data_IF_927003921774
#
_entry.id   IF_927003921774
#
_cell.length_a   1.000
_cell.length_b   1.000
_cell.length_c   1.000
_cell.angle_alpha   90.00
_cell.angle_beta   90.00
_cell.angle_gamma   90.00
#
_symmetry.space_group_name_H-M   'P 1'
#
loop_
_entity.id
_entity.type
_entity.pdbx_description
1 polymer ?
#
# COMPACT_ATOMS: atom_id res chain seq x y z
N UNK A 1 36.54 33.66 -26.86
CA UNK A 1 36.14 32.27 -26.95
C UNK A 1 35.41 31.78 -25.26
N UNK A 2 34.61 32.69 -24.74
CA UNK A 2 34.05 32.21 -23.34
C UNK A 2 32.61 31.27 -23.32
N UNK A 3 33.26 29.80 -23.12
CA UNK A 3 32.49 28.40 -22.80
C UNK A 3 31.70 28.81 -21.80
N UNK A 4 30.42 29.32 -22.31
CA UNK A 4 28.84 29.47 -20.92
C UNK A 4 29.19 27.79 -21.14
N UNK A 5 29.31 27.35 -19.69
CA UNK A 5 28.53 25.98 -19.14
C UNK A 5 27.48 25.94 -19.33
N UNK A 6 26.82 25.13 -19.56
CA UNK A 6 24.90 25.03 -19.22
C UNK A 6 25.39 24.11 -18.00
N UNK A 7 25.04 24.93 -17.56
CA UNK A 7 24.53 23.87 -15.63
C UNK A 7 22.91 23.32 -15.98
N UNK A 8 23.02 22.15 -16.77
CA UNK A 8 22.31 21.11 -16.30
C UNK A 8 21.78 20.94 -14.86
N UNK A 9 20.81 21.44 -14.23
CA UNK A 9 20.63 21.13 -12.95
C UNK A 9 19.85 19.62 -13.20
N UNK A 10 20.97 18.43 -12.59
CA UNK A 10 20.33 17.57 -12.71
C UNK A 10 19.63 17.53 -11.54
N UNK A 11 18.40 16.88 -12.28
CA UNK A 11 16.87 16.72 -10.87
C UNK A 11 17.61 15.65 -10.10
N UNK A 12 17.59 16.03 -8.65
CA UNK A 12 17.99 14.97 -7.74
C UNK A 12 16.72 14.89 -7.31
N UNK A 13 16.20 13.66 -7.92
CA UNK A 13 14.96 13.66 -6.93
C UNK A 13 15.15 12.56 -5.58
N UNK A 14 14.37 13.02 -4.81
CA UNK A 14 14.43 13.38 -3.19
C UNK A 14 13.92 11.84 -2.70
N UNK A 15 13.90 10.85 -3.62
CA UNK A 15 12.87 10.01 -2.54
C UNK A 15 11.79 9.62 -3.52
N UNK A 16 11.05 8.72 -3.34
CA UNK A 16 9.93 8.48 -3.85
C UNK A 16 8.50 7.86 -3.25
N UNK A 17 7.12 8.41 -3.37
CA UNK A 17 6.23 7.86 -2.56
C UNK A 17 5.05 6.77 -3.59
N UNK A 18 4.69 6.12 -3.08
CA UNK A 18 3.53 5.16 -3.90
C UNK A 18 2.31 5.43 -2.64
N UNK A 19 1.13 5.97 -3.08
CA UNK A 19 0.01 5.93 -2.64
C UNK A 19 -1.02 4.24 -2.94
N UNK A 20 -0.55 3.32 -1.90
CA UNK A 20 -1.64 2.57 -1.93
C UNK A 20 -2.86 2.32 -1.11
N UNK A 21 -4.38 1.78 -1.36
CA UNK A 21 -5.30 1.92 -0.79
C UNK A 21 -6.34 0.31 -0.47
N UNK A 22 -6.49 0.21 0.61
CA UNK A 22 -7.15 -1.02 0.46
C UNK A 22 -8.15 -1.16 0.59
N UNK A 23 -9.17 -1.59 -0.35
CA UNK A 23 -10.44 -1.00 -1.15
C UNK A 23 -11.77 -2.70 -0.39
N UNK A 24 -11.74 -2.26 0.12
CA UNK A 24 -12.12 -3.90 1.06
C UNK A 24 -14.03 -3.46 2.21
N UNK A 25 -14.14 -2.59 2.33
CA UNK A 25 -15.58 -2.42 3.11
C UNK A 25 -16.73 -2.85 2.57
N UNK A 26 -16.69 -3.36 0.81
CA UNK A 26 -18.15 -3.18 0.21
C UNK A 26 -19.10 -2.68 0.61
N UNK A 27 -18.95 -1.37 1.27
CA UNK A 27 -19.55 -0.52 1.62
C UNK A 27 -20.05 0.97 0.95
N UNK A 28 -21.22 1.37 1.03
CA UNK A 28 -20.99 3.21 0.47
C UNK A 28 -19.76 3.53 0.84
N UNK A 29 -18.62 3.49 1.85
CA UNK A 29 -17.99 4.09 2.35
C UNK A 29 -16.91 3.74 0.83
N UNK A 30 -16.86 2.44 0.67
CA UNK A 30 -15.94 2.61 -1.00
C UNK A 30 -16.65 3.69 -2.12
N UNK A 31 -17.77 3.73 -1.97
CA UNK A 31 -17.85 4.70 -3.30
C UNK A 31 -17.71 5.91 -2.89
N UNK A 32 -17.61 6.52 -1.49
CA UNK A 32 -17.25 8.13 -1.74
C UNK A 32 -15.62 7.88 -1.33
N UNK A 33 -15.02 7.08 -0.65
CA UNK A 33 -13.65 6.73 -0.73
C UNK A 33 -13.14 6.88 -2.45
N UNK A 34 -13.64 6.22 -3.45
CA UNK A 34 -12.94 5.93 -4.45
C UNK A 34 -13.21 7.70 -5.20
N UNK A 35 -14.52 8.46 -5.23
CA UNK A 35 -14.50 9.28 -5.86
C UNK A 35 -13.55 10.61 -5.45
N UNK A 36 -13.74 10.96 -4.13
CA UNK A 36 -12.71 11.86 -2.99
C UNK A 36 -11.54 11.73 -3.35
N UNK A 37 -11.31 10.11 -3.80
CA UNK A 37 -9.65 9.91 -4.03
C UNK A 37 -9.01 10.22 -5.87
N UNK A 38 -9.77 9.78 -6.51
CA UNK A 38 -10.08 10.09 -7.60
C UNK A 38 -9.55 11.64 -8.00
N UNK A 39 -10.95 12.18 -7.78
CA UNK A 39 -10.72 14.16 -7.89
C UNK A 39 -9.33 14.31 -7.24
N UNK A 40 -9.16 14.21 -6.24
CA UNK A 40 -7.76 14.35 -5.56
C UNK A 40 -6.48 13.90 -5.66
N UNK A 41 -6.42 12.53 -6.74
CA UNK A 41 -4.99 12.35 -7.67
C UNK A 41 -5.17 13.03 -8.79
N UNK A 42 -6.40 13.30 -9.76
CA UNK A 42 -5.99 14.35 -10.62
C UNK A 42 -5.52 15.62 -10.46
N UNK A 43 -6.59 16.39 -9.30
CA UNK A 43 -6.44 17.89 -9.23
C UNK A 43 -4.75 17.72 -8.90
N UNK A 44 -3.96 16.53 -8.06
CA UNK A 44 -2.04 16.96 -8.12
C UNK A 44 -1.81 16.12 -9.05
N UNK A 45 -2.37 15.59 -10.23
CA UNK A 45 -1.62 14.38 -11.30
C UNK A 45 -0.70 13.59 -10.85
N UNK A 46 -0.99 12.99 -9.71
CA UNK A 46 -0.21 11.69 -8.54
C UNK A 46 -0.74 10.28 -9.21
N UNK A 47 -0.08 9.53 -9.24
CA UNK A 47 -0.79 8.25 -9.53
C UNK A 47 -1.51 7.50 -8.29
N UNK A 48 -1.91 6.53 -8.39
CA UNK A 48 -2.23 6.08 -7.34
C UNK A 48 -2.75 4.49 -7.44
N UNK A 49 -2.76 3.15 -6.50
CA UNK A 49 -2.92 2.12 -6.67
C UNK A 49 -4.04 1.72 -5.93
N UNK A 50 -5.54 0.72 -6.22
CA UNK A 50 -6.26 0.36 -5.14
C UNK A 50 -6.01 -1.24 -4.98
N UNK A 51 -6.35 -1.43 -3.75
CA UNK A 51 -6.12 -3.26 -3.91
C UNK A 51 -7.45 -3.48 -3.53
N UNK A 52 -8.16 -4.54 -3.98
CA UNK A 52 -10.14 -4.47 -3.64
C UNK A 52 -10.05 -5.79 -3.50
N UNK A 53 -10.67 -6.24 -2.30
CA UNK A 53 -11.17 -7.52 -2.15
C UNK A 53 -12.08 -8.19 -2.84
N UNK A 54 -11.96 -9.58 -3.43
CA UNK A 54 -13.00 -10.11 -3.98
C UNK A 54 -14.64 -9.89 -3.58
N UNK A 55 -14.56 -9.62 -2.58
CA UNK A 55 -16.06 -9.33 -2.04
C UNK A 55 -16.69 -7.42 -1.90
N UNK A 56 -15.56 -6.95 -2.16
CA UNK A 56 -15.60 -5.48 -2.20
C UNK A 56 -16.23 -5.21 -3.82
N UNK A 57 -15.43 -6.16 -4.68
CA UNK A 57 -15.42 -6.10 -5.91
C UNK A 57 -17.04 -6.41 -6.45
N UNK A 58 -16.86 -7.65 -5.90
CA UNK A 58 -18.64 -7.71 -6.12
C UNK A 58 -19.78 -7.03 -6.13
N UNK A 59 -19.42 -6.63 -5.04
CA UNK A 59 -20.51 -5.82 -4.21
C UNK A 59 -20.40 -4.57 -5.13
N UNK A 60 -19.46 -3.58 -5.04
CA UNK A 60 -19.28 -2.85 -5.47
C UNK A 60 -18.52 -2.13 -6.79
N UNK A 61 -18.57 -3.41 -8.11
CA UNK A 61 -17.97 -3.25 -9.05
C UNK A 61 -18.40 -1.93 -10.03
N UNK A 62 -19.89 -1.38 -9.77
CA UNK A 62 -19.73 -0.65 -10.61
C UNK A 62 -19.65 1.03 -10.36
N UNK A 63 -18.76 0.88 -9.38
CA UNK A 63 -18.29 1.99 -8.31
C UNK A 63 -16.88 2.12 -8.46
N UNK A 64 -16.25 0.70 -8.77
CA UNK A 64 -14.91 0.19 -9.50
C UNK A 64 -14.56 0.84 -10.62
N UNK A 65 -15.98 0.43 -11.36
CA UNK A 65 -15.76 0.75 -12.79
C UNK A 65 -15.68 2.68 -13.59
N UNK A 66 -16.74 2.87 -12.30
CA UNK A 66 -16.96 4.37 -12.63
C UNK A 66 -15.40 5.17 -12.43
N UNK A 67 -14.37 4.22 -11.66
CA UNK A 67 -13.13 5.21 -11.70
C UNK A 67 -11.96 4.48 -12.55
N UNK A 68 -11.86 3.32 -13.28
CA UNK A 68 -10.81 2.49 -13.83
C UNK A 68 -10.47 3.30 -14.84
N UNK A 69 -10.59 3.99 -15.76
CA UNK A 69 -10.31 4.40 -17.30
C UNK A 69 -9.47 5.64 -16.43
N UNK A 70 -9.48 5.71 -15.39
CA UNK A 70 -8.01 7.30 -14.65
C UNK A 70 -6.92 6.35 -15.07
N UNK A 71 -6.44 7.30 -15.66
CA UNK A 71 -4.88 6.65 -16.36
C UNK A 71 -3.73 6.96 -15.22
N UNK A 72 -4.46 7.51 -14.08
CA UNK A 72 -3.52 7.44 -12.65
C UNK A 72 -3.91 6.34 -12.01
N UNK A 73 -4.87 5.25 -11.94
CA UNK A 73 -5.23 4.63 -11.53
C UNK A 73 -4.49 3.45 -11.52
N UNK A 74 -3.99 2.35 -11.01
CA UNK A 74 -3.75 0.96 -10.59
C UNK A 74 -4.35 0.23 -9.64
N UNK A 75 -4.82 -1.04 -10.60
CA UNK A 75 -5.58 -1.74 -9.53
C UNK A 75 -4.88 -3.31 -9.36
N UNK A 76 -5.05 -3.80 -8.03
CA UNK A 76 -4.42 -4.90 -7.63
C UNK A 76 -5.23 -5.39 -7.02
N UNK A 77 -5.24 -6.57 -6.00
CA UNK A 77 -6.10 -7.70 -5.48
C UNK A 77 -5.77 -7.88 -3.88
N UNK A 78 -6.42 -7.87 -3.28
CA UNK A 78 -6.33 -7.90 -1.74
C UNK A 78 -6.97 -9.56 -1.28
N UNK A 79 -6.79 -10.32 -2.01
CA UNK A 79 -7.50 -11.59 -1.67
C UNK A 79 -9.15 -11.61 -1.72
N UNK A 80 -9.65 -12.88 -1.31
CA UNK A 80 -11.23 -12.69 -2.12
C UNK A 80 -12.29 -12.35 -0.28
N UNK A 81 -12.08 -12.92 0.47
CA UNK A 81 -12.36 -12.89 1.99
C UNK A 81 -11.73 -12.47 2.64
N UNK A 82 -10.41 -11.44 2.62
CA UNK A 82 -9.78 -10.48 3.39
C UNK A 82 -8.73 -11.85 4.67
N UNK A 83 -8.69 -13.07 3.89
CA UNK A 83 -7.72 -14.44 4.07
C UNK A 83 -6.27 -14.03 4.14
N UNK A 84 -5.56 -13.79 5.42
CA UNK A 84 -4.40 -13.92 5.97
C UNK A 84 -3.21 -14.69 4.88
N UNK A 85 -2.21 -14.38 4.25
CA UNK A 85 -1.77 -15.30 3.24
C UNK A 85 -0.59 -15.75 4.46
N UNK A 86 -0.43 -15.49 5.64
CA UNK A 86 0.35 -16.02 6.66
C UNK A 86 0.02 -15.64 8.11
N UNK A 87 0.42 -16.56 9.01
CA UNK A 87 -0.43 -16.15 10.50
C UNK A 87 0.41 -14.74 11.01
N UNK A 88 -0.17 -14.06 12.07
CA UNK A 88 0.46 -13.19 12.89
C UNK A 88 0.56 -13.61 14.11
N UNK A 89 1.14 -12.88 14.95
CA UNK A 89 1.20 -13.20 16.40
C UNK A 89 2.12 -11.82 16.68
N UNK A 90 1.04 -10.66 17.19
CA UNK A 90 1.79 -9.34 17.47
C UNK A 90 2.02 -9.50 19.11
N UNK A 91 3.07 -9.16 19.51
CA UNK A 91 3.95 -8.77 20.73
C UNK A 91 5.04 -7.61 20.97
N UNK A 92 4.11 -6.51 21.35
CA UNK A 92 4.87 -5.51 21.68
C UNK A 92 5.86 -5.31 23.17
N UNK A 93 6.83 -4.98 23.10
CA UNK A 93 7.68 -4.92 24.30
C UNK A 93 7.40 -4.25 25.17
N UNK A 94 6.70 -2.88 24.71
CA UNK A 94 6.10 -1.96 25.78
C UNK A 94 4.54 -2.12 26.64
N UNK A 95 4.10 -3.78 26.48
CA UNK A 95 3.24 -4.10 27.05
C UNK A 95 1.79 -3.71 26.38
N UNK A 96 1.65 -2.36 25.68
CA UNK A 96 0.47 -1.98 25.65
C UNK A 96 -0.52 -3.42 24.67
N UNK A 97 -1.58 -2.48 24.47
CA UNK A 97 -2.49 -3.54 23.89
C UNK A 97 -1.93 -3.05 22.07
N UNK A 98 -2.47 -4.05 20.93
CA UNK A 98 -2.36 -4.05 20.22
C UNK A 98 -3.28 -4.11 19.53
N UNK A 99 -4.34 -4.49 19.36
CA UNK A 99 -5.50 -4.45 18.87
C UNK A 99 -6.96 -4.58 20.19
N UNK A 100 -7.41 -3.53 20.20
CA UNK A 100 -8.34 -3.03 21.23
C UNK A 100 -7.86 -3.42 22.08
N UNK A 101 -8.05 -4.12 23.43
CA UNK A 101 -7.96 -4.23 24.70
C UNK A 101 -6.57 -5.35 25.09
N UNK A 102 -6.28 -6.10 23.42
CA UNK A 102 -5.78 -7.51 23.92
C UNK A 102 -3.96 -7.07 24.09
N UNK A 103 -3.19 -8.03 25.12
CA UNK A 103 -1.64 -7.06 25.20
C UNK A 103 -1.00 -7.79 23.62
N UNK A 104 -1.91 -9.24 23.58
CA UNK A 104 -1.17 -9.78 22.54
C UNK A 104 -2.01 -10.11 21.54
N UNK A 105 -1.74 -10.42 20.23
CA UNK A 105 -2.85 -10.53 19.44
C UNK A 105 -2.20 -11.56 18.38
N UNK A 106 -3.03 -12.83 18.07
CA UNK A 106 -2.75 -13.94 17.26
C UNK A 106 -3.79 -13.84 16.37
N UNK A 107 -3.24 -14.00 15.08
CA UNK A 107 -4.17 -14.34 13.99
C UNK A 107 -3.83 -15.41 12.93
N UNK A 108 -4.57 -16.36 12.59
CA UNK A 108 -4.24 -17.52 12.06
C UNK A 108 -3.97 -17.21 10.64
N UNK A 109 -3.35 -17.55 9.86
CA UNK A 109 -3.48 -17.48 8.10
C UNK A 109 -3.70 -18.77 7.79
N UNK A 110 -4.53 -18.22 6.07
CA UNK A 110 -5.07 -19.50 5.64
C UNK A 110 -4.30 -20.54 5.68
N UNK A 111 -4.47 -21.75 4.74
CA UNK A 111 -4.06 -23.05 4.31
C UNK A 111 -3.94 -22.68 2.85
N UNK A 112 -3.00 -23.11 2.49
CA UNK A 112 -2.41 -23.29 1.15
C UNK A 112 -3.62 -23.44 -0.07
N UNK A 113 -4.49 -24.42 0.35
CA UNK A 113 -5.74 -24.83 -0.64
C UNK A 113 -6.47 -23.34 -0.13
N UNK A 114 -6.73 -22.82 0.73
CA UNK A 114 -7.56 -21.59 0.98
C UNK A 114 -7.15 -20.56 -0.15
N UNK A 115 -5.72 -19.96 0.50
CA UNK A 115 -4.86 -18.69 -0.07
C UNK A 115 -4.69 -18.79 -1.78
N UNK A 116 -4.68 -20.47 -2.19
CA UNK A 116 -4.73 -20.10 -3.52
C UNK A 116 -5.58 -20.22 -4.09
N UNK A 117 -7.54 -20.45 -3.72
CA UNK A 117 -8.96 -20.41 -3.51
C UNK A 117 -9.05 -18.42 -3.67
N UNK A 118 -8.32 -18.02 -2.73
CA UNK A 118 -8.40 -16.96 -2.58
C UNK A 118 -7.91 -15.74 -3.44
N UNK A 119 -6.83 -15.86 -3.96
CA UNK A 119 -5.54 -15.12 -4.83
C UNK A 119 -6.90 -15.84 -6.08
N UNK A 120 -6.79 -16.94 -6.85
CA UNK A 120 -7.50 -17.23 -7.78
C UNK A 120 -8.71 -17.15 -8.14
N UNK A 121 -10.02 -16.82 -7.21
CA UNK A 121 -11.19 -16.55 -6.93
C UNK A 121 -10.99 -15.05 -7.54
N UNK A 122 -9.94 -14.09 -6.81
CA UNK A 122 -10.40 -12.37 -7.06
C UNK A 122 -9.31 -12.01 -8.35
N UNK A 123 -8.69 -13.13 -8.73
CA UNK A 123 -7.98 -13.00 -10.07
C UNK A 123 -9.01 -13.00 -11.50
N UNK A 124 -9.69 -13.91 -11.17
CA UNK A 124 -10.41 -14.54 -12.36
C UNK A 124 -11.61 -13.40 -12.29
N UNK A 125 -12.68 -12.94 -10.94
CA UNK A 125 -13.48 -12.00 -10.77
C UNK A 125 -12.84 -10.61 -11.39
N UNK A 126 -11.44 -9.98 -11.48
CA UNK A 126 -11.23 -8.69 -11.57
C UNK A 126 -11.42 -9.00 -13.10
N UNK A 127 -10.29 -10.14 -13.96
CA UNK A 127 -10.06 -10.49 -15.47
C UNK A 127 -12.27 -10.41 -16.07
N UNK A 128 -12.61 -11.07 -15.43
CA UNK A 128 -14.52 -11.40 -15.95
C UNK A 128 -15.24 -9.88 -15.73
N UNK A 129 -14.71 -8.93 -14.81
CA UNK A 129 -15.34 -8.21 -14.11
C UNK A 129 -14.76 -6.32 -15.03
N UNK A 130 -13.85 -6.49 -14.85
CA UNK A 130 -13.01 -5.36 -14.89
C UNK A 130 -12.21 -5.27 -15.90
N UNK A 131 -12.07 -6.58 -17.09
CA UNK A 131 -11.38 -6.61 -18.12
C UNK A 131 -10.09 -6.18 -18.05
N UNK A 132 -9.50 -6.53 -16.70
CA UNK A 132 -8.22 -5.98 -16.71
C UNK A 132 -6.91 -7.07 -16.48
N UNK A 133 -5.97 -7.28 -16.77
CA UNK A 133 -4.62 -8.10 -15.87
C UNK A 133 -4.94 -7.00 -14.56
N UNK A 134 -4.90 -7.95 -13.27
CA UNK A 134 -4.11 -7.79 -12.03
C UNK A 134 -3.10 -8.35 -12.13
N UNK A 135 -1.61 -7.53 -12.08
CA UNK A 135 -0.29 -8.18 -11.46
C UNK A 135 -0.06 -7.72 -10.07
N UNK A 136 -1.06 -7.11 -8.95
CA UNK A 136 -0.73 -6.48 -7.83
C UNK A 136 -1.36 -7.44 -7.34
N UNK A 137 -0.89 -7.58 -5.55
CA UNK A 137 -1.12 -8.01 -4.39
C UNK A 137 -0.78 -7.38 -3.48
N UNK A 138 -1.99 -7.30 -2.72
CA UNK A 138 -1.34 -6.41 -1.03
C UNK A 138 -2.34 -7.83 -0.32
N UNK A 139 -0.63 -8.38 0.26
CA UNK A 139 -1.26 -9.17 1.73
C UNK A 139 -2.00 -8.67 2.99
N UNK A 140 -3.47 -9.09 3.26
CA UNK A 140 -4.54 -8.58 4.70
C UNK A 140 -3.24 -8.48 5.71
N UNK A 141 -3.18 -7.20 6.44
CA UNK A 141 -2.72 -7.18 7.72
C UNK A 141 -0.96 -6.90 7.45
N UNK A 142 -0.58 -7.40 6.07
CA UNK A 142 1.17 -7.70 6.40
C UNK A 142 1.69 -8.29 7.39
N UNK A 143 3.14 -8.53 7.01
CA UNK A 143 3.92 -9.82 7.45
C UNK A 143 5.25 -9.33 7.91
N UNK A 144 5.77 -9.75 9.07
CA UNK A 144 7.03 -9.67 9.38
C UNK A 144 8.45 -9.93 7.91
N UNK A 145 8.84 -9.00 6.93
CA UNK A 145 9.27 -9.63 6.03
C UNK A 145 8.75 -10.48 4.67
N UNK A 146 7.54 -9.94 4.41
CA UNK A 146 6.63 -10.39 3.65
C UNK A 146 6.34 -12.32 3.42
N UNK A 147 6.80 -12.44 2.11
CA UNK A 147 6.89 -13.90 2.55
C UNK A 147 8.31 -14.57 2.48
N UNK A 148 9.39 -13.92 2.78
CA UNK A 148 10.62 -14.42 2.20
C UNK A 148 10.69 -16.14 3.15
N UNK A 149 9.62 -16.15 4.01
CA UNK A 149 9.81 -17.42 4.12
C UNK A 149 8.68 -18.62 3.85
N UNK A 150 7.98 -18.05 2.92
CA UNK A 150 7.13 -18.75 2.31
C UNK A 150 7.28 -19.02 0.33
N UNK A 151 8.36 -19.73 0.01
CA UNK A 151 8.58 -19.48 -1.39
C UNK A 151 6.68 -20.19 -1.93
N UNK A 152 6.45 -21.45 -1.12
CA UNK A 152 4.96 -22.25 -1.33
C UNK A 152 3.72 -21.18 -1.75
N UNK A 153 4.05 -19.70 -0.95
CA UNK A 153 2.93 -18.60 -1.59
C UNK A 153 3.45 -18.14 -2.93
N UNK A 154 4.85 -17.94 -2.88
CA UNK A 154 5.17 -17.11 -3.64
C UNK A 154 4.97 -18.04 -5.23
N UNK A 155 5.27 -19.48 -5.28
CA UNK A 155 4.72 -19.92 -6.48
C UNK A 155 3.41 -20.27 -6.67
N UNK A 156 2.19 -20.04 -5.74
CA UNK A 156 0.77 -19.76 -5.93
C UNK A 156 0.79 -18.21 -7.11
N UNK A 157 1.50 -16.94 -6.13
CA UNK A 157 1.63 -15.91 -6.92
C UNK A 157 2.05 -15.57 -8.34
N UNK A 158 3.16 -16.39 -8.36
CA UNK A 158 4.03 -16.53 -9.92
C UNK A 158 2.71 -17.03 -10.79
N UNK A 159 2.34 -18.38 -10.32
CA UNK A 159 1.06 -19.45 -10.87
C UNK A 159 0.12 -18.43 -11.49
N UNK A 160 0.01 -17.40 -10.70
CA UNK A 160 -1.47 -16.04 -11.06
C UNK A 160 -1.02 -14.95 -11.55
N UNK A 161 0.02 -14.87 -12.18
CA UNK A 161 1.07 -13.63 -12.87
C UNK A 161 1.17 -12.53 -11.63
N UNK A 162 0.83 -12.66 -10.53
CA UNK A 162 1.35 -11.85 -9.86
C UNK A 162 2.79 -11.23 -10.07
N UNK A 163 3.44 -9.68 -10.53
CA UNK A 163 4.28 -9.15 -10.68
C UNK A 163 4.83 -8.26 -9.18
N UNK A 164 4.24 -7.66 -8.88
CA UNK A 164 4.36 -7.20 -7.12
C UNK A 164 3.30 -6.90 -6.26
N UNK A 165 4.46 -7.05 -4.87
CA UNK A 165 2.98 -7.39 -4.04
C UNK A 165 3.46 -6.42 -2.79
N UNK A 166 2.77 -6.50 -1.52
CA UNK A 166 2.88 -5.35 -0.54
C UNK A 166 2.34 -6.30 0.43
N UNK A 167 3.54 -6.93 0.89
CA UNK A 167 3.59 -7.95 2.21
C UNK A 167 4.00 -7.62 3.15
N UNK A 168 5.29 -7.26 2.99
CA UNK A 168 6.53 -6.31 4.20
C UNK A 168 5.47 -5.45 5.09
N UNK A 169 4.78 -5.58 5.96
CA UNK A 169 4.16 -4.67 6.63
C UNK A 169 4.52 -4.39 8.32
N UNK A 170 5.44 -4.97 8.90
CA UNK A 170 5.44 -5.11 10.12
C UNK A 170 6.84 -5.35 10.69
N UNK A 171 7.61 -5.49 11.89
CA UNK A 171 8.59 -5.28 12.48
C UNK A 171 8.45 -6.79 12.88
N UNK A 172 9.95 -7.61 13.50
CA UNK A 172 9.73 -8.75 14.02
C UNK A 172 9.10 -9.41 15.09
N UNK A 173 8.36 -8.63 15.88
CA UNK A 173 7.33 -8.32 16.44
C UNK A 173 6.03 -9.14 15.98
N UNK A 174 5.60 -8.72 14.50
CA UNK A 174 4.92 -8.54 14.14
C UNK A 174 4.33 -6.80 14.42
N UNK A 175 4.79 -6.10 14.55
CA UNK A 175 3.80 -4.76 14.98
C UNK A 175 4.04 -3.87 14.11
N UNK A 176 3.75 -2.69 14.10
CA UNK A 176 4.16 -1.37 13.23
C UNK A 176 4.53 -0.89 14.24
N UNK A 177 5.64 0.47 13.74
CA UNK A 177 5.88 0.54 12.33
C UNK A 177 6.45 -0.26 11.70
N UNK A 178 6.71 -0.43 10.61
CA UNK A 178 7.75 -1.29 9.53
C UNK A 178 8.98 -0.43 9.65
N UNK A 179 10.08 -0.71 9.73
CA UNK A 179 11.37 0.35 9.54
C UNK A 179 11.27 0.60 7.83
N UNK A 180 11.54 2.01 8.13
CA UNK A 180 12.18 2.59 6.39
C UNK A 180 13.39 2.06 5.74
N UNK A 181 14.31 1.07 6.87
CA UNK A 181 15.23 0.66 6.12
C UNK A 181 14.87 -0.37 5.30
N UNK A 182 13.23 -1.19 5.32
CA UNK A 182 12.72 -2.31 4.28
C UNK A 182 12.38 -1.27 3.74
N UNK A 183 13.47 -1.14 2.50
CA UNK A 183 12.99 -0.74 1.08
C UNK A 183 12.82 -2.11 0.05
N UNK A 184 11.71 -1.51 -0.89
CA UNK A 184 11.41 -3.02 -2.32
C UNK A 184 12.63 -3.54 -2.61
N UNK A 185 12.45 -5.42 -2.76
CA UNK A 185 13.21 -5.95 -2.97
C UNK A 185 12.62 -6.96 -4.13
N UNK A 186 13.27 -7.67 -4.91
CA UNK A 186 12.89 -9.18 -5.41
C UNK A 186 13.09 -9.90 -4.44
N UNK A 187 12.02 -11.02 -4.38
CA UNK A 187 12.31 -12.56 -3.95
C UNK A 187 13.36 -13.27 -4.50
N UNK A 188 14.45 -12.94 -4.95
CA UNK A 188 15.33 -13.82 -5.98
C UNK A 188 16.06 -14.83 -4.93
N UNK A 189 16.48 -14.65 -3.88
CA UNK A 189 16.52 -15.30 -2.97
C UNK A 189 15.84 -16.94 -2.50
N UNK A 190 14.74 -16.36 -3.01
CA UNK A 190 13.60 -17.44 -2.99
C UNK A 190 12.94 -18.24 -4.16
N UNK A 191 13.78 -17.87 -5.23
CA UNK A 191 13.74 -18.44 -6.41
C UNK A 191 12.27 -17.84 -7.39
N UNK A 192 12.32 -16.40 -7.18
CA UNK A 192 10.81 -15.64 -7.54
C UNK A 192 11.81 -14.17 -8.02
N UNK A 193 12.93 -13.82 -9.07
CA UNK A 193 13.45 -13.01 -9.03
C UNK A 193 12.39 -12.00 -10.24
N UNK A 194 10.59 -12.51 -10.11
CA UNK A 194 10.01 -11.54 -11.04
C UNK A 194 9.08 -11.09 -9.98
N UNK A 195 8.85 -11.57 -9.03
CA UNK A 195 8.21 -10.86 -7.75
C UNK A 195 8.71 -10.08 -7.25
N UNK A 196 8.40 -8.13 -6.90
CA UNK A 196 8.75 -7.64 -6.51
C UNK A 196 8.33 -7.30 -5.03
N UNK A 197 8.71 -7.41 -3.92
CA UNK A 197 7.93 -6.83 -2.64
C UNK A 197 7.73 -5.12 -2.29
N UNK A 198 6.89 -4.45 -2.70
CA UNK A 198 6.84 -3.29 -2.18
C UNK A 198 7.33 -2.55 -0.86
N UNK A 199 6.79 -3.48 0.14
CA UNK A 199 6.51 -2.94 1.56
C UNK A 199 5.48 -1.73 1.79
N UNK A 200 5.32 -1.83 3.18
CA UNK A 200 4.94 -0.62 4.12
C UNK A 200 5.43 0.12 4.91
N UNK A 201 6.53 1.03 4.46
CA UNK A 201 6.93 1.87 5.22
C UNK A 201 6.58 2.66 6.69
N UNK A 202 6.16 2.63 7.82
CA UNK A 202 6.09 3.43 8.71
C UNK A 202 4.78 2.69 9.46
N UNK A 203 3.75 3.57 9.42
CA UNK A 203 2.87 3.34 10.09
C UNK A 203 1.51 3.41 8.89
N UNK A 204 0.67 2.05 8.45
CA UNK A 204 -0.51 2.39 7.84
C UNK A 204 -1.57 3.57 9.13
N UNK A 205 -2.53 3.77 8.25
CA UNK A 205 -3.68 5.02 9.46
C UNK A 205 -4.40 4.24 10.21
N UNK A 206 -4.96 2.99 9.85
CA UNK A 206 -5.46 2.48 11.10
C UNK A 206 -4.61 1.78 12.39
N UNK A 207 -3.49 1.39 12.09
CA UNK A 207 -2.62 0.67 12.78
C UNK A 207 -1.67 2.34 13.78
N UNK A 208 -1.81 3.57 13.19
CA UNK A 208 -1.48 4.51 13.90
C UNK A 208 -2.75 4.69 15.06
N UNK A 209 -4.00 4.37 14.35
CA UNK A 209 -5.02 5.21 15.66
C UNK A 209 -4.72 3.93 17.02
N UNK A 210 -4.51 2.96 16.36
CA UNK A 210 -4.93 1.50 17.64
C UNK A 210 -3.65 2.00 18.75
N UNK A 211 -2.38 2.63 18.29
CA UNK A 211 -1.49 3.08 18.84
C UNK A 211 -1.46 4.51 19.27
N UNK A 212 -2.38 5.43 19.47
CA UNK A 212 -2.44 7.06 19.54
C UNK A 212 -1.48 7.50 20.99
N UNK A 213 -1.21 6.97 21.24
CA UNK A 213 -0.42 6.92 22.52
C UNK A 213 0.86 7.01 22.04
N UNK A 214 1.27 7.14 21.62
CA UNK A 214 2.59 7.22 20.60
C UNK A 214 2.85 8.36 20.03
N UNK A 215 3.33 9.64 21.19
CA UNK A 215 3.54 11.08 20.65
C UNK A 215 4.80 11.57 20.35
N UNK A 216 6.01 10.60 20.24
CA UNK A 216 7.01 10.42 19.70
C UNK A 216 7.00 11.34 18.12
N UNK A 217 5.70 11.56 17.15
CA UNK A 217 5.86 12.44 16.22
C UNK A 217 4.72 13.28 15.89
N UNK A 218 4.36 14.03 17.16
CA UNK A 218 3.21 15.22 17.21
C UNK A 218 2.17 14.09 17.86
N UNK A 219 0.87 15.18 17.92
CA UNK A 219 -0.39 14.30 18.36
C UNK A 219 -1.42 13.85 17.15
N UNK A 220 -1.00 13.82 16.31
CA UNK A 220 -1.82 13.36 14.82
C UNK A 220 -1.16 12.51 13.95
N UNK A 221 -2.10 11.47 13.08
CA UNK A 221 -0.94 10.90 11.67
C UNK A 221 -0.92 11.67 11.00
N UNK A 222 -1.22 13.00 10.73
CA UNK A 222 -0.71 14.00 9.80
C UNK A 222 0.98 14.65 10.13
N UNK A 223 1.08 14.89 11.38
CA UNK A 223 2.00 15.26 11.79
C UNK A 223 3.25 13.81 12.12
N UNK A 224 2.70 12.86 11.86
CA UNK A 224 4.01 11.40 12.00
C UNK A 224 4.33 11.49 10.24
N UNK A 225 3.18 11.90 9.71
CA UNK A 225 3.07 11.71 7.74
C UNK A 225 4.12 12.84 7.41
N UNK A 226 4.17 13.89 7.87
CA UNK A 226 5.20 14.69 7.75
C UNK A 226 6.33 14.58 8.37
N UNK A 227 6.83 14.52 9.11
CA UNK A 227 8.24 13.68 9.72
C UNK A 227 8.42 13.03 8.56
N UNK A 228 7.82 11.85 8.48
CA UNK A 228 7.97 10.88 7.92
C UNK A 228 8.81 11.37 6.20
N UNK A 229 8.06 12.36 5.80
CA UNK A 229 8.30 13.21 4.64
C UNK A 229 9.85 13.69 4.59
N UNK A 230 10.10 14.29 5.79
CA UNK A 230 12.16 14.54 5.77
C UNK A 230 13.09 13.05 5.43
N UNK A 231 12.49 12.70 6.31
CA UNK A 231 12.98 11.02 6.03
C UNK A 231 13.07 10.34 4.83
N UNK A 232 12.30 10.33 4.16
CA UNK A 232 11.86 10.00 2.87
C UNK A 232 12.99 10.80 1.65
N UNK A 233 12.74 11.96 2.19
CA UNK A 233 13.56 12.83 1.35
C UNK A 233 15.12 12.96 1.13
N UNK A 234 15.45 13.07 2.81
CA UNK A 234 17.36 12.95 3.30
C UNK A 234 17.68 11.45 2.53
N UNK A 235 17.24 10.67 2.76
CA UNK A 235 17.30 9.22 2.81
C UNK A 235 17.50 8.56 1.18
N UNK A 236 16.98 9.49 0.09
CA UNK A 236 16.34 8.73 -0.83
C UNK A 236 15.36 7.73 -1.01
N UNK A 237 14.41 7.62 -0.15
CA UNK A 237 13.88 6.38 0.29
C UNK A 237 12.53 6.20 -0.91
N UNK A 238 11.70 4.78 -0.88
CA UNK A 238 10.82 4.35 -1.59
C UNK A 238 10.07 4.48 -0.33
N UNK A 239 8.58 5.21 -0.35
CA UNK A 239 7.95 5.03 0.92
C UNK A 239 6.19 4.90 0.12
N UNK A 240 5.84 3.14 0.76
CA UNK A 240 4.54 2.85 0.24
C UNK A 240 3.69 3.81 1.43
N UNK A 241 2.95 4.46 1.12
CA UNK A 241 1.81 4.74 1.68
C UNK A 241 0.52 4.19 2.11
N UNK A 242 -0.12 3.55 2.88
CA UNK A 242 -1.17 2.53 3.03
C UNK A 242 -2.26 3.12 3.98
N UNK A 243 -3.46 3.51 3.34
CA UNK A 243 -4.86 3.39 3.76
C UNK A 243 -5.71 3.01 3.17
N UNK A 244 -6.71 2.89 4.17
CA UNK A 244 -8.38 2.28 3.98
C UNK A 244 -9.60 3.27 3.38
N UNK A 245 -10.47 2.46 2.45
CA UNK A 245 -11.79 3.14 2.00
C UNK A 245 -12.68 3.29 3.43
N UNK A 246 -12.08 2.93 4.67
CA UNK A 246 -13.44 2.45 6.00
C UNK A 246 -13.58 4.16 6.37
N UNK A 247 -15.08 4.48 6.85
CA UNK A 247 -15.08 5.48 6.98
C UNK A 247 -15.27 6.76 6.65
N UNK A 248 -15.53 6.53 5.02
CA UNK A 248 -15.40 7.53 4.02
C UNK A 248 -16.88 7.22 2.98
N UNK A 249 -18.07 7.93 3.92
CA UNK A 249 -19.24 7.54 3.04
C UNK A 249 -19.66 8.48 1.80
N UNK A 250 -18.94 9.60 1.84
CA UNK A 250 -18.87 10.21 0.56
C UNK A 250 -18.18 11.04 0.13
N UNK A 251 -18.26 11.68 -1.11
CA UNK A 251 -16.72 12.98 -1.11
C UNK A 251 -16.44 13.78 -0.10
N UNK A 252 -17.61 15.01 0.83
CA UNK A 252 -16.99 15.57 1.20
C UNK A 252 -16.97 15.25 2.62
N UNK A 253 -17.34 13.91 3.22
CA UNK A 253 -16.62 13.02 4.58
C UNK A 253 -14.71 13.14 4.10
N UNK A 254 -14.67 12.11 2.69
CA UNK A 254 -13.11 11.94 2.08
C UNK A 254 -12.78 13.23 2.44
N UNK A 255 -12.88 14.82 2.04
CA UNK A 255 -12.26 15.61 2.15
C UNK A 255 -11.84 16.48 3.33
N UNK A 256 -12.93 15.93 4.08
CA UNK A 256 -12.70 16.24 5.51
C UNK A 256 -12.23 15.50 6.66
N UNK A 257 -11.37 14.39 6.31
CA UNK A 257 -10.66 13.58 6.99
C UNK A 257 -10.01 13.21 6.25
N UNK A 258 -9.51 11.89 5.37
CA UNK A 258 -8.47 11.24 5.06
C UNK A 258 -7.90 12.22 3.32
N UNK A 259 -8.95 12.84 2.64
CA UNK A 259 -8.39 13.68 1.79
C UNK A 259 -7.46 14.60 2.08
N UNK A 260 -7.84 15.36 3.31
CA UNK A 260 -7.21 16.20 4.03
C UNK A 260 -5.76 16.11 4.13
N UNK A 261 -5.52 15.07 4.86
CA UNK A 261 -3.51 15.04 5.21
C UNK A 261 -3.30 14.39 3.86
N UNK A 262 -4.12 13.71 3.10
CA UNK A 262 -3.44 12.89 1.60
C UNK A 262 -2.74 14.31 1.16
N UNK A 263 -3.64 15.20 0.24
CA UNK A 263 -3.71 16.15 -0.13
C UNK A 263 -2.39 17.10 0.31
N UNK A 264 -2.95 17.46 1.81
CA UNK A 264 -1.18 17.87 2.43
C UNK A 264 0.00 17.04 2.17
N UNK A 265 -0.16 16.23 2.35
CA UNK A 265 1.42 15.15 2.27
C UNK A 265 1.52 15.63 0.49
N UNK A 266 0.67 15.42 -0.18
CA UNK A 266 1.40 15.70 -1.35
C UNK A 266 1.91 16.97 -2.20
N UNK A 267 0.86 17.98 -1.26
CA UNK A 267 2.16 19.61 -1.52
C UNK A 267 3.55 19.28 -0.28
N UNK A 268 3.65 19.10 0.12
CA UNK A 268 4.42 19.19 0.83
C UNK A 268 5.51 18.18 0.55
N UNK A 269 5.55 16.91 0.04
CA UNK A 269 6.47 15.95 -0.82
C UNK A 269 6.64 16.60 -2.25
N UNK A 270 5.73 17.49 -3.31
CA UNK A 270 6.35 18.00 -4.14
C UNK A 270 7.36 19.60 -3.64
N UNK A 271 7.16 19.89 -2.42
CA UNK A 271 7.76 21.37 -2.24
C UNK A 271 9.32 20.73 -1.86
N UNK A 272 9.74 19.24 -1.11
CA UNK A 272 10.96 18.27 -0.92
C UNK A 272 11.53 17.72 -2.24
N UNK A 273 10.54 17.65 -3.21
CA UNK A 273 11.17 17.35 -4.12
C UNK A 273 10.83 15.79 -4.76
N UNK A 274 10.30 15.35 -3.42
CA UNK A 274 10.20 13.93 -3.84
C UNK A 274 8.56 13.67 -4.65
N UNK A 275 9.37 12.63 -5.65
CA UNK A 275 8.45 11.53 -6.86
C UNK A 275 7.58 10.80 -6.63
N UNK A 276 6.24 10.88 -7.42
CA UNK A 276 5.22 10.12 -7.45
C UNK A 276 5.74 8.84 -8.01
N UNK A 277 5.04 7.99 -7.81
CA UNK A 277 5.25 6.97 -8.63
C UNK A 277 4.31 5.65 -8.75
N UNK A 278 3.62 5.04 -9.37
CA UNK A 278 2.30 3.92 -9.28
C UNK A 278 3.60 2.68 -8.99
N UNK A 279 2.62 1.96 -8.04
CA UNK A 279 3.50 0.44 -7.93
C UNK A 279 3.82 -0.40 -9.39
N UNK A 280 2.81 -0.39 -10.13
CA UNK A 280 3.51 -1.25 -11.61
C UNK A 280 4.88 -0.19 -12.61
N UNK A 281 4.77 1.11 -12.22
CA UNK A 281 6.28 1.86 -12.69
C UNK A 281 7.38 1.60 -11.90
N UNK A 282 7.18 1.34 -10.60
CA UNK A 282 8.00 0.63 -9.46
C UNK A 282 8.72 -0.48 -10.29
N UNK A 283 8.00 -1.46 -10.34
CA UNK A 283 7.94 -2.76 -10.44
C UNK A 283 8.78 -2.33 -12.20
N UNK A 284 8.82 -1.90 -13.07
CA UNK A 284 8.94 -1.61 -14.33
C UNK A 284 10.68 -0.90 -14.46
N UNK A 285 10.46 0.20 -13.74
CA UNK A 285 11.83 0.76 -13.22
C UNK A 285 12.66 -0.54 -12.61
N UNK A 286 12.56 -1.11 -11.25
CA UNK A 286 13.57 -1.71 -11.03
C UNK A 286 13.92 -3.22 -11.55
N UNK A 287 13.10 -3.95 -12.26
CA UNK A 287 13.53 -5.01 -13.40
C UNK A 287 14.23 -4.53 -14.54
N UNK A 288 14.43 -3.13 -14.75
CA UNK A 288 15.42 -2.44 -15.66
C UNK A 288 16.51 -2.66 -15.16
N UNK A 289 16.80 -2.42 -13.93
CA UNK A 289 18.02 -1.92 -13.29
C UNK A 289 19.05 -3.27 -12.68
#
# INVERSE_FOLDING_TARGET
LVFRRRNTKMSTTHGSIIFGYDVESASEATKGFLQGAQQLHQKHNVPWTIYVTGQTLSARVEDIRAVMDEPLLSIGQHTFNHVLLKSIYMRPDDGKPVHGSLPNFFHQGGTLEQIQQEIHSTQNLIIDLLKIECRGLTGPWGYYRGLVDRPDILQILSDNGIKWIRTNARDYRDCQPTPFSEQPFFYTDQGFSEILELGVQGYQDDFYWDRFDDRRFGDSYQDYLFAMLEKVADGNLVWNVCSHDHGTVDVETFFQTKGAWIEELIVRAKDLGIRFISAPNLYTEMAAA
#
